data_IF_518482709285
#
_entry.id   IF_518482709285
#
_cell.length_a   1.000
_cell.length_b   1.000
_cell.length_c   1.000
_cell.angle_alpha   90.00
_cell.angle_beta   90.00
_cell.angle_gamma   90.00
#
_symmetry.space_group_name_H-M   'P 1'
#
loop_
_entity.id
_entity.type
_entity.pdbx_description
1 polymer ?
#
# COMPACT_ATOMS: atom_id res chain seq x y z
N UNK A 1 6.25 -7.53 -10.10
CA UNK A 1 7.59 -6.75 -10.10
C UNK A 1 7.14 -5.42 -10.49
N UNK A 2 6.33 -4.62 -9.57
CA UNK A 2 6.58 -3.21 -9.81
C UNK A 2 7.31 -2.13 -9.30
N UNK A 3 7.95 -1.42 -9.48
CA UNK A 3 9.06 -0.12 -8.47
C UNK A 3 8.25 0.57 -8.41
N UNK A 4 7.63 0.39 -7.29
CA UNK A 4 6.92 2.25 -6.42
C UNK A 4 7.38 2.94 -6.17
N UNK A 5 7.52 4.12 -6.65
CA UNK A 5 8.38 5.22 -6.42
C UNK A 5 7.76 6.27 -5.55
N UNK A 6 7.62 5.79 -4.26
CA UNK A 6 6.90 6.70 -2.85
C UNK A 6 8.15 8.21 -2.46
N UNK A 7 7.70 8.68 -3.23
CA UNK A 7 8.66 10.16 -2.65
C UNK A 7 8.23 10.26 -1.25
N UNK A 8 9.06 10.81 -0.51
CA UNK A 8 8.86 11.43 1.05
C UNK A 8 8.32 12.54 0.52
N UNK A 9 8.18 13.78 -0.48
CA UNK A 9 6.99 14.32 -0.54
C UNK A 9 6.65 14.75 -1.81
N UNK A 10 6.06 15.59 -2.08
CA UNK A 10 4.99 15.53 -3.45
C UNK A 10 6.26 15.74 -4.97
N UNK A 11 6.00 14.83 -5.97
CA UNK A 11 6.84 14.93 -6.93
C UNK A 11 7.15 16.46 -7.49
N UNK A 12 6.73 17.71 -7.19
CA UNK A 12 7.14 19.30 -7.49
C UNK A 12 7.92 19.46 -6.88
N UNK A 13 7.97 19.43 -5.41
CA UNK A 13 9.17 19.76 -4.51
C UNK A 13 10.17 18.85 -4.32
N UNK A 14 9.72 17.22 -5.31
CA UNK A 14 11.25 16.48 -4.71
C UNK A 14 11.82 17.05 -6.19
N UNK A 15 11.87 17.26 -7.40
CA UNK A 15 12.22 18.00 -8.57
C UNK A 15 13.13 19.14 -8.50
N UNK A 16 12.16 20.07 -7.30
CA UNK A 16 12.42 21.35 -7.44
C UNK A 16 14.10 21.58 -6.23
N UNK A 17 13.80 20.52 -5.71
CA UNK A 17 14.95 20.05 -4.02
C UNK A 17 16.02 19.73 -5.21
N UNK A 18 16.14 19.16 -6.06
CA UNK A 18 17.07 18.07 -6.92
C UNK A 18 17.90 19.39 -7.53
N UNK A 19 17.24 20.11 -8.40
CA UNK A 19 17.72 21.49 -9.34
C UNK A 19 18.24 22.50 -8.41
N UNK A 20 17.45 22.84 -7.76
CA UNK A 20 18.13 23.86 -6.45
C UNK A 20 19.64 23.27 -5.92
N UNK A 21 19.88 22.01 -5.69
CA UNK A 21 21.42 21.39 -5.01
C UNK A 21 21.97 21.29 -5.99
N UNK A 22 21.91 21.03 -7.33
CA UNK A 22 22.48 20.72 -8.66
C UNK A 22 22.86 22.13 -8.81
N UNK A 23 22.15 23.39 -8.83
CA UNK A 23 22.16 24.42 -9.00
C UNK A 23 22.89 25.39 -7.98
N UNK A 24 22.87 25.24 -6.88
CA UNK A 24 23.79 25.53 -5.51
C UNK A 24 25.40 24.79 -5.77
N UNK A 25 25.37 23.99 -6.35
CA UNK A 25 26.76 22.55 -6.30
C UNK A 25 27.96 23.63 -8.04
N UNK A 26 26.74 23.94 -8.78
CA UNK A 26 27.40 24.21 -10.44
C UNK A 26 27.52 25.83 -10.37
N UNK A 27 26.88 26.79 -9.70
CA UNK A 27 27.06 28.45 -8.73
C UNK A 27 28.33 28.78 -7.85
N UNK A 28 28.55 27.53 -6.78
CA UNK A 28 29.30 28.01 -5.53
C UNK A 28 30.51 28.03 -5.88
N UNK A 29 30.49 26.16 -6.09
CA UNK A 29 31.67 25.22 -6.08
C UNK A 29 32.80 25.67 -7.10
N UNK A 30 32.60 26.27 -8.13
CA UNK A 30 33.79 26.52 -9.23
C UNK A 30 34.28 27.89 -8.79
N UNK A 31 33.80 28.78 -7.74
CA UNK A 31 34.57 29.52 -7.82
C UNK A 31 35.63 29.27 -6.22
N UNK A 32 35.36 28.03 -5.50
CA UNK A 32 36.18 27.65 -4.44
C UNK A 32 36.75 26.97 -4.70
N UNK A 33 36.80 26.31 -6.29
CA UNK A 33 38.30 25.12 -6.96
C UNK A 33 38.86 26.12 -7.84
N UNK A 34 38.81 27.16 -8.09
CA UNK A 34 39.67 28.15 -8.92
C UNK A 34 41.32 27.88 -8.76
N UNK A 35 41.40 27.76 -7.80
CA UNK A 35 43.30 27.66 -7.73
C UNK A 35 43.72 26.27 -8.15
N UNK A 36 42.86 25.33 -8.84
CA UNK A 36 43.19 23.88 -9.16
C UNK A 36 43.57 23.80 -10.07
N UNK A 37 44.42 22.58 -10.84
CA UNK A 37 44.36 22.38 -11.73
C UNK A 37 43.09 22.13 -12.82
N UNK A 38 42.54 22.34 -14.27
CA UNK A 38 41.55 22.44 -14.92
C UNK A 38 41.16 20.56 -14.88
N UNK A 39 41.65 19.91 -14.83
CA UNK A 39 41.61 17.76 -14.83
C UNK A 39 41.05 17.92 -13.48
N UNK A 40 41.75 18.60 -12.34
CA UNK A 40 41.20 18.18 -11.02
C UNK A 40 40.17 19.11 -10.60
N UNK A 41 39.90 20.09 -10.95
CA UNK A 41 38.74 21.01 -10.38
C UNK A 41 37.49 20.52 -11.21
N UNK A 42 37.39 19.94 -12.70
CA UNK A 42 36.82 18.85 -13.28
C UNK A 42 36.32 17.75 -12.48
N UNK A 43 37.10 17.06 -11.89
CA UNK A 43 36.99 15.83 -11.34
C UNK A 43 36.36 15.76 -9.72
N UNK A 44 36.43 17.17 -8.81
CA UNK A 44 36.13 17.40 -7.75
C UNK A 44 34.73 18.00 -8.17
N UNK A 45 34.61 18.61 -8.95
CA UNK A 45 32.85 19.02 -9.30
C UNK A 45 31.64 18.21 -9.88
N UNK A 46 32.88 16.48 -10.57
CA UNK A 46 32.01 16.00 -10.65
C UNK A 46 31.42 14.91 -9.80
N UNK A 47 32.95 14.57 -8.57
CA UNK A 47 32.58 13.80 -7.42
C UNK A 47 31.59 14.28 -6.86
N UNK A 48 31.09 15.63 -6.60
CA UNK A 48 30.30 16.41 -5.73
C UNK A 48 28.88 16.44 -6.20
N UNK A 49 28.97 16.11 -7.74
CA UNK A 49 27.60 15.97 -8.53
C UNK A 49 26.73 14.66 -7.90
N UNK A 50 28.05 13.70 -8.23
CA UNK A 50 27.71 12.53 -7.88
C UNK A 50 27.36 12.25 -6.32
N UNK A 51 27.52 12.13 -5.65
CA UNK A 51 26.82 13.06 -3.95
C UNK A 51 25.49 13.41 -4.30
N UNK A 52 25.50 14.43 -4.71
CA UNK A 52 24.21 15.31 -5.00
C UNK A 52 23.26 13.89 -5.61
N UNK A 53 23.62 13.63 -7.19
CA UNK A 53 22.84 12.42 -7.24
C UNK A 53 22.93 11.38 -6.32
N UNK A 54 23.19 10.88 -5.93
CA UNK A 54 23.15 9.61 -4.47
C UNK A 54 22.50 10.09 -3.47
N UNK A 55 22.29 11.21 -2.90
CA UNK A 55 21.49 11.65 -2.30
C UNK A 55 20.52 11.77 -2.70
N UNK A 56 19.81 12.40 -4.24
CA UNK A 56 18.79 12.96 -4.86
C UNK A 56 18.01 11.08 -4.96
N UNK A 57 18.73 9.95 -5.19
CA UNK A 57 18.36 8.48 -5.38
C UNK A 57 18.18 7.89 -4.11
N UNK A 58 18.73 8.15 -3.26
CA UNK A 58 18.45 7.66 -1.58
C UNK A 58 16.99 8.63 -1.12
N UNK A 59 16.56 9.78 -2.16
CA UNK A 59 15.73 10.44 -1.50
C UNK A 59 14.35 9.57 -2.29
N UNK A 60 14.62 8.99 -3.44
CA UNK A 60 12.94 8.60 -4.24
C UNK A 60 12.87 7.32 -3.77
N UNK A 61 13.75 6.74 -2.18
CA UNK A 61 13.47 5.53 -1.57
C UNK A 61 12.75 4.35 -2.82
N UNK A 62 13.96 4.01 -3.37
CA UNK A 62 13.02 2.65 -4.34
C UNK A 62 12.94 1.34 -3.38
N UNK A 63 11.92 1.11 -3.31
CA UNK A 63 11.01 0.30 -2.79
C UNK A 63 10.42 -0.75 -4.06
N UNK A 64 11.28 -1.89 -3.56
CA UNK A 64 10.50 -2.82 -4.59
C UNK A 64 9.72 -4.20 -3.42
N UNK A 65 8.46 -3.96 -3.37
CA UNK A 65 7.54 -3.90 -2.51
C UNK A 65 7.29 -5.28 -3.60
N UNK A 66 7.63 -6.32 -2.65
CA UNK A 66 7.15 -7.77 -3.11
C UNK A 66 5.62 -7.79 -2.07
N UNK A 67 4.89 -7.85 -3.08
CA UNK A 67 3.43 -8.08 -3.34
C UNK A 67 2.91 -9.20 -3.52
N UNK A 68 3.41 -9.93 -2.18
CA UNK A 68 2.91 -11.42 -2.35
C UNK A 68 1.17 -11.12 -2.29
N UNK A 69 0.53 -11.38 -3.22
CA UNK A 69 -0.88 -11.70 -2.80
C UNK A 69 -1.46 -12.99 -2.51
N UNK A 70 -1.07 -12.90 -1.25
CA UNK A 70 -1.34 -13.82 -0.53
C UNK A 70 -2.80 -14.03 0.06
N UNK A 71 -3.64 -14.39 -0.92
CA UNK A 71 -4.81 -14.32 -0.81
C UNK A 71 -5.20 -14.74 0.98
N UNK A 72 -5.25 -13.78 1.47
CA UNK A 72 -5.59 -14.38 2.93
C UNK A 72 -7.01 -14.99 3.16
N UNK A 73 -7.23 -16.24 3.62
CA UNK A 73 -8.34 -16.64 3.59
C UNK A 73 -9.17 -16.32 4.69
N UNK A 74 -10.21 -15.88 4.50
CA UNK A 74 -11.07 -14.62 4.88
C UNK A 74 -12.45 -15.82 5.95
N UNK A 75 -12.14 -15.48 6.71
CA UNK A 75 -13.29 -16.26 7.74
C UNK A 75 -14.70 -15.60 8.01
N UNK A 76 -15.86 -16.05 7.49
CA UNK A 76 -16.67 -15.59 7.68
C UNK A 76 -17.90 -16.40 8.46
N UNK A 77 -18.04 -16.10 10.30
CA UNK A 77 -18.57 -17.23 10.98
C UNK A 77 -19.78 -16.42 11.51
N UNK A 78 -20.93 -17.47 11.06
CA UNK A 78 -22.46 -17.28 11.48
C UNK A 78 -23.00 -18.04 12.41
N UNK A 79 -23.14 -17.14 12.96
CA UNK A 79 -23.81 -16.94 14.43
C UNK A 79 -25.29 -17.02 14.50
N UNK A 80 -25.81 -18.38 14.94
CA UNK A 80 -27.26 -18.10 15.44
C UNK A 80 -27.70 -18.18 16.68
N UNK A 81 -28.84 -17.26 16.98
CA UNK A 81 -29.14 -17.28 18.04
C UNK A 81 -30.14 -18.32 18.45
N UNK A 82 -29.61 -19.26 19.61
CA UNK A 82 -30.42 -20.83 20.27
C UNK A 82 -31.04 -20.49 21.63
N UNK A 83 -31.79 -19.19 21.76
CA UNK A 83 -32.27 -18.83 23.39
C UNK A 83 -33.89 -19.49 23.21
N UNK A 84 -34.13 -20.22 24.16
CA UNK A 84 -35.70 -20.44 24.20
C UNK A 84 -36.46 -19.70 23.82
N UNK A 85 -36.55 -18.51 23.74
CA UNK A 85 -37.26 -17.27 23.13
C UNK A 85 -37.32 -17.83 21.26
N UNK A 86 -36.59 -18.17 20.86
CA UNK A 86 -36.71 -18.98 19.51
C UNK A 86 -37.44 -20.24 19.10
N UNK A 87 -37.74 -20.87 20.14
CA UNK A 87 -39.50 -21.50 19.92
C UNK A 87 -40.38 -21.12 19.97
N UNK A 88 -40.48 -19.82 19.90
CA UNK A 88 -42.51 -18.77 20.11
C UNK A 88 -42.63 -18.74 18.77
N UNK A 89 -43.94 -19.00 18.66
CA UNK A 89 -44.77 -19.32 17.27
C UNK A 89 -45.22 -18.17 17.14
N UNK A 90 -43.99 -17.08 16.54
CA UNK A 90 -45.04 -15.39 16.48
C UNK A 90 -44.03 -15.10 14.50
N UNK A 91 -43.87 -15.88 14.31
CA UNK A 91 -43.55 -15.92 12.93
C UNK A 91 -45.14 -15.79 11.78
N UNK A 92 -45.05 -15.66 10.50
CA UNK A 92 -46.23 -15.53 10.24
C UNK A 92 -46.28 -17.39 9.50
N UNK A 93 -47.80 -17.24 9.79
CA UNK A 93 -48.11 -19.19 9.69
C UNK A 93 -48.20 -19.75 10.78
N UNK A 94 -47.48 -19.52 12.27
CA UNK A 94 -47.39 -19.54 13.80
C UNK A 94 -46.33 -20.72 13.91
N UNK A 95 -45.33 -20.03 12.60
CA UNK A 95 -44.12 -20.85 12.71
C UNK A 95 -43.07 -20.30 13.63
N UNK A 96 -42.29 -21.27 14.26
CA UNK A 96 -41.37 -20.45 15.24
C UNK A 96 -40.26 -19.87 14.53
N UNK A 97 -39.80 -19.07 15.60
CA UNK A 97 -38.67 -17.72 14.90
C UNK A 97 -37.03 -18.72 14.54
N UNK A 98 -37.01 -19.67 14.93
CA UNK A 98 -35.96 -20.50 14.52
C UNK A 98 -36.17 -21.57 12.99
N UNK A 99 -37.48 -21.50 12.69
CA UNK A 99 -37.81 -22.36 11.60
C UNK A 99 -37.32 -21.14 10.78
N UNK A 100 -38.11 -20.19 10.74
CA UNK A 100 -37.95 -19.10 10.02
C UNK A 100 -36.10 -18.48 9.77
N UNK A 101 -35.48 -18.47 10.83
CA UNK A 101 -33.89 -18.11 10.59
C UNK A 101 -33.79 -19.12 9.61
N UNK A 102 -33.71 -20.58 9.77
CA UNK A 102 -33.85 -22.06 8.86
C UNK A 102 -34.25 -21.48 7.39
N UNK A 103 -34.95 -21.18 7.36
CA UNK A 103 -35.13 -20.97 6.21
C UNK A 103 -34.73 -20.02 5.62
N UNK A 104 -34.74 -19.04 6.14
CA UNK A 104 -33.61 -17.89 5.30
C UNK A 104 -32.43 -17.79 5.18
N UNK A 105 -31.66 -18.93 6.28
CA UNK A 105 -30.21 -19.70 5.89
C UNK A 105 -30.77 -20.46 5.01
N UNK A 106 -31.85 -21.36 4.42
CA UNK A 106 -31.42 -22.16 3.49
C UNK A 106 -31.44 -21.37 1.99
N UNK A 107 -32.50 -20.27 2.39
CA UNK A 107 -32.38 -19.51 1.23
C UNK A 107 -31.40 -18.43 0.64
N UNK A 108 -30.71 -18.59 1.72
CA UNK A 108 -29.20 -17.22 1.58
C UNK A 108 -27.97 -18.63 0.98
N UNK A 109 -28.16 -19.75 1.29
CA UNK A 109 -27.02 -20.35 1.40
C UNK A 109 -26.67 -20.71 -0.37
N UNK A 110 -27.15 -20.49 -1.39
CA UNK A 110 -26.93 -20.61 -2.77
C UNK A 110 -25.69 -19.17 -2.91
N UNK A 111 -26.02 -17.98 -1.95
CA UNK A 111 -25.23 -17.32 -2.19
C UNK A 111 -23.88 -16.98 -1.62
N UNK A 112 -24.11 -17.56 -0.45
CA UNK A 112 -22.96 -17.79 0.49
C UNK A 112 -22.30 -18.80 -0.05
N UNK A 113 -22.36 -20.18 -0.93
CA UNK A 113 -21.86 -20.85 -1.83
C UNK A 113 -21.14 -20.57 -2.84
N UNK A 114 -21.63 -19.04 -3.57
CA UNK A 114 -20.75 -18.64 -4.86
C UNK A 114 -19.92 -17.12 -4.10
N UNK A 115 -20.13 -17.31 -2.79
CA UNK A 115 -18.56 -16.75 -2.24
C UNK A 115 -17.47 -16.98 -2.89
N UNK A 116 -17.07 -15.95 -2.96
CA UNK A 116 -14.95 -16.36 -3.96
C UNK A 116 -15.00 -17.72 -2.64
N UNK A 117 -13.65 -18.28 -3.78
CA UNK A 117 -12.98 -19.41 -2.85
C UNK A 117 -12.01 -19.47 -1.71
N UNK A 118 -11.58 -17.92 -1.71
CA UNK A 118 -10.69 -17.64 -0.44
C UNK A 118 -11.58 -17.66 1.00
N UNK A 119 -13.12 -17.66 0.70
CA UNK A 119 -13.37 -17.24 2.14
C UNK A 119 -14.21 -18.76 2.35
N UNK A 120 -13.88 -18.83 3.60
CA UNK A 120 -13.86 -20.34 4.63
C UNK A 120 -15.29 -20.00 5.16
N UNK A 121 -16.86 -20.54 5.28
CA UNK A 121 -17.78 -20.35 6.00
C UNK A 121 -17.64 -21.74 7.15
N UNK A 122 -17.80 -21.23 8.34
CA UNK A 122 -18.15 -21.84 9.70
C UNK A 122 -19.37 -21.26 10.05
#
# INVERSE_FOLDING_TARGET
MQPILEPIWSWPTMILLIIGLIALVLTTYPRRVRHFSPAVRRLLIGLRLTTVLLLAFMLLRPSIEFSDQTKQQSWLYIVADASRSMQTEDGPGSVTRRNELLKTLQTVKPVLENLDENIGIR
#
